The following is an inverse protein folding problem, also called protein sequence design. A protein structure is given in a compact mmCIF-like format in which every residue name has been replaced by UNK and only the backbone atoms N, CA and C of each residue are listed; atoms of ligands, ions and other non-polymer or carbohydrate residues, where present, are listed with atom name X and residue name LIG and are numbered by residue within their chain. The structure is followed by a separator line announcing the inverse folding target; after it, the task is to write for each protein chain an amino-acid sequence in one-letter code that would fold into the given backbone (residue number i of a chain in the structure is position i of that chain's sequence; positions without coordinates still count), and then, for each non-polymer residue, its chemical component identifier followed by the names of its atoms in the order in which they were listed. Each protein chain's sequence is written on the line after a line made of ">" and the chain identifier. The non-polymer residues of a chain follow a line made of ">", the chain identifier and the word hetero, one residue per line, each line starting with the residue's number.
data_IF_285448769719
#
_entry.id   IF_285448769719
#
_cell.length_a   1.000
_cell.length_b   1.000
_cell.length_c   1.000
_cell.angle_alpha   90.00
_cell.angle_beta   90.00
_cell.angle_gamma   90.00
#
_symmetry.space_group_name_H-M   'P 1'
#
loop_
_entity.id
_entity.type
_entity.pdbx_description
1 polymer ?
#
# COMPACT_ATOMS: atom_id res chain seq x y z
N UNK A 1 -23.89 -3.87 30.28
CA UNK A 1 -23.66 -4.49 29.03
C UNK A 1 -22.08 -3.50 28.49
N UNK A 2 -20.96 -4.36 28.97
CA UNK A 2 -19.72 -3.51 29.25
C UNK A 2 -19.08 -3.72 27.55
N UNK A 3 -19.20 -2.93 26.99
CA UNK A 3 -18.40 -3.01 25.03
C UNK A 3 -17.01 -2.70 25.31
N UNK A 4 -16.55 -4.22 25.64
CA UNK A 4 -14.93 -4.58 25.59
C UNK A 4 -14.66 -4.13 24.16
N UNK A 5 -14.06 -2.61 23.75
CA UNK A 5 -13.57 -2.88 22.40
C UNK A 5 -11.69 -3.15 22.47
N UNK A 6 -11.51 -3.45 21.42
CA UNK A 6 -10.20 -4.16 21.01
C UNK A 6 -9.28 -2.75 21.74
N UNK A 7 -8.31 -2.94 22.26
CA UNK A 7 -7.18 -1.73 22.24
C UNK A 7 -6.96 -1.24 20.67
N UNK A 8 -6.85 -0.19 20.82
CA UNK A 8 -7.05 0.90 19.69
C UNK A 8 -5.28 0.67 18.92
N UNK A 9 -4.52 0.69 19.54
CA UNK A 9 -3.18 0.11 18.93
C UNK A 9 -2.88 -1.34 18.33
N UNK A 10 -3.58 -2.36 19.13
CA UNK A 10 -4.09 -3.99 18.26
C UNK A 10 -4.93 -3.52 17.39
N UNK A 11 -5.96 -2.80 17.29
CA UNK A 11 -6.72 -2.27 16.05
C UNK A 11 -5.86 -2.12 15.21
N UNK A 12 -5.14 -1.06 14.96
CA UNK A 12 -4.51 -0.26 14.41
C UNK A 12 -3.27 -1.55 13.44
N UNK A 13 -2.84 -1.85 14.18
CA UNK A 13 -2.02 -3.66 13.96
C UNK A 13 -2.61 -4.27 13.41
N UNK A 14 -3.84 -4.75 13.66
CA UNK A 14 -4.40 -5.39 12.20
C UNK A 14 -5.37 -5.32 11.20
N UNK A 15 -5.94 -3.54 11.55
CA UNK A 15 -6.11 -2.99 10.30
C UNK A 15 -4.95 -2.88 9.11
N UNK A 16 -3.86 -2.70 9.53
CA UNK A 16 -2.59 -2.12 8.89
C UNK A 16 -1.65 -3.64 8.29
N UNK A 17 -2.01 -4.80 8.88
CA UNK A 17 -1.97 -6.06 8.17
C UNK A 17 -2.92 -6.77 7.38
N UNK A 18 -4.31 -6.39 7.59
CA UNK A 18 -5.41 -6.77 6.64
C UNK A 18 -5.88 -5.31 5.32
N UNK A 19 -4.62 -4.56 5.73
CA UNK A 19 -5.24 -3.46 4.03
C UNK A 19 -6.74 -3.03 4.49
N UNK A 20 -7.32 -3.33 5.42
CA UNK A 20 -8.67 -2.71 5.49
C UNK A 20 -9.40 -2.96 6.89
N UNK A 21 -10.65 -1.94 7.48
CA UNK A 21 -11.07 -2.36 8.53
C UNK A 21 -11.45 -2.98 8.85
N UNK A 22 -11.45 -2.93 10.40
CA UNK A 22 -11.78 -4.87 10.88
C UNK A 22 -13.58 -4.28 11.33
N UNK A 23 -13.69 -5.68 10.95
CA UNK A 23 -15.12 -5.88 11.23
C UNK A 23 -15.44 -5.98 12.45
N UNK A 24 -16.86 -5.88 13.28
CA UNK A 24 -16.92 -5.74 14.60
C UNK A 24 -17.17 -7.02 14.98
N UNK A 25 -17.29 -8.06 14.47
CA UNK A 25 -17.40 -9.88 14.85
C UNK A 25 -16.01 -10.36 14.60
N UNK A 26 -15.05 -9.46 13.73
CA UNK A 26 -13.65 -9.93 13.79
C UNK A 26 -12.87 -9.39 14.85
N UNK A 27 -13.20 -8.55 15.58
CA UNK A 27 -13.33 -7.57 16.57
C UNK A 27 -13.48 -8.17 18.09
N UNK A 28 -14.61 -9.07 17.89
CA UNK A 28 -15.06 -9.73 18.92
C UNK A 28 -14.19 -11.14 19.47
N UNK A 29 -14.35 -11.79 17.79
CA UNK A 29 -13.35 -12.80 17.83
C UNK A 29 -11.80 -12.54 18.25
N UNK A 30 -11.01 -11.89 17.97
CA UNK A 30 -10.15 -11.12 18.43
C UNK A 30 -10.30 -11.31 19.87
N UNK A 31 -10.89 -10.28 20.77
CA UNK A 31 -11.01 -10.28 22.18
C UNK A 31 -10.86 -11.26 22.60
N UNK A 32 -11.79 -12.24 22.55
CA UNK A 32 -12.02 -13.30 23.02
C UNK A 32 -10.49 -14.90 22.90
N UNK A 33 -10.21 -14.52 22.02
CA UNK A 33 -8.56 -15.03 21.83
C UNK A 33 -7.30 -14.16 22.66
N UNK A 34 -7.62 -12.68 22.73
CA UNK A 34 -6.55 -12.26 24.11
C UNK A 34 -6.83 -12.92 25.47
N UNK A 35 -5.76 -13.58 26.30
CA UNK A 35 -5.97 -13.88 27.26
C UNK A 35 -6.61 -12.54 28.37
N UNK A 36 -7.48 -12.68 28.54
CA UNK A 36 -8.45 -11.86 29.65
C UNK A 36 -7.12 -10.98 30.74
N UNK A 37 -6.75 -9.72 30.31
CA UNK A 37 -6.38 -9.19 31.32
C UNK A 37 -7.74 -8.40 31.33
N UNK A 38 -7.66 -8.57 32.78
CA UNK A 38 -8.83 -7.97 33.93
C UNK A 38 -10.15 -8.88 34.72
N UNK A 39 -9.65 -10.06 34.96
CA UNK A 39 -10.19 -10.09 36.35
C UNK A 39 -9.51 -10.19 37.51
N UNK A 40 -9.55 -8.75 38.54
CA UNK A 40 -9.69 -9.13 39.95
C UNK A 40 -9.89 -10.48 40.30
N UNK A 41 -9.34 -11.01 40.99
CA UNK A 41 -9.98 -12.41 41.88
C UNK A 41 -11.24 -11.97 42.76
N UNK A 42 -12.25 -12.80 42.47
CA UNK A 42 -12.68 -13.33 43.16
C UNK A 42 -12.30 -14.86 44.32
N UNK A 43 -12.92 -14.84 45.79
CA UNK A 43 -12.77 -15.96 45.99
C UNK A 43 -13.61 -17.29 46.05
N UNK A 44 -13.49 -18.36 46.57
CA UNK A 44 -14.17 -19.56 45.92
C UNK A 44 -16.08 -19.71 45.60
N UNK A 45 -16.38 -20.62 45.17
CA UNK A 45 -17.45 -21.09 45.19
C UNK A 45 -17.82 -22.63 44.89
N UNK A 46 -18.54 -23.09 45.80
CA UNK A 46 -18.63 -24.65 46.54
C UNK A 46 -19.87 -25.41 45.20
N UNK A 47 -19.76 -26.99 44.89
CA UNK A 47 -20.59 -27.34 44.14
C UNK A 47 -19.49 -28.54 43.29
N UNK A 48 -20.13 -30.08 42.85
CA UNK A 48 -20.76 -30.77 43.87
C UNK A 48 -19.84 -31.96 43.70
N UNK A 49 -19.30 -33.14 44.42
CA UNK A 49 -18.94 -34.35 44.20
C UNK A 49 -19.45 -35.11 45.89
N UNK A 50 -20.53 -35.29 46.52
CA UNK A 50 -21.01 -35.68 47.32
C UNK A 50 -20.50 -37.12 47.78
N UNK A 51 -19.97 -37.62 49.19
CA UNK A 51 -20.13 -38.39 50.14
C UNK A 51 -19.69 -38.45 51.55
N UNK A 52 -20.13 -38.52 52.08
CA UNK A 52 -19.50 -38.11 53.80
C UNK A 52 -18.70 -39.65 54.32
N UNK A 53 -17.66 -39.43 55.38
CA UNK A 53 -17.40 -39.75 56.66
C UNK A 53 -16.75 -38.89 57.26
N UNK A 54 -16.59 -38.90 59.16
CA UNK A 54 -16.41 -38.13 59.85
C UNK A 54 -15.02 -38.47 60.59
N UNK A 55 -14.66 -37.08 61.03
CA UNK A 55 -14.25 -37.02 62.51
C UNK A 55 -12.72 -37.12 61.84
N UNK A 56 -12.16 -36.14 62.27
CA UNK A 56 -10.54 -35.64 63.58
C UNK A 56 -9.97 -34.86 63.10
N UNK A 57 -10.33 -33.71 64.42
CA UNK A 57 -9.04 -32.93 65.14
C UNK A 57 -7.99 -32.26 64.75
N UNK A 58 -7.81 -31.40 64.06
CA UNK A 58 -7.15 -30.16 65.33
C UNK A 58 -6.95 -28.70 64.73
N UNK A 59 -6.40 -28.00 65.75
CA UNK A 59 -6.54 -26.42 65.04
C UNK A 59 -5.15 -25.82 64.81
N UNK A 60 -5.12 -24.70 64.69
CA UNK A 60 -3.89 -23.86 64.23
C UNK A 60 -3.36 -23.62 62.63
N UNK A 61 -3.46 -22.50 62.07
CA UNK A 61 -2.86 -21.93 61.48
C UNK A 61 -1.84 -21.26 61.98
N UNK A 62 -0.49 -21.56 61.39
CA UNK A 62 0.58 -20.19 61.02
C UNK A 62 0.71 -20.75 59.66
N UNK A 63 0.63 -19.00 59.32
CA UNK A 63 1.20 -18.48 58.66
C UNK A 63 2.80 -17.92 58.34
N UNK A 64 2.42 -18.80 57.25
CA UNK A 64 4.39 -19.04 56.84
C UNK A 64 5.24 -17.70 56.70
N UNK A 65 6.15 -17.94 57.40
CA UNK A 65 6.98 -16.35 57.68
C UNK A 65 7.37 -16.36 56.54
N UNK A 66 7.05 -15.14 55.17
CA UNK A 66 7.66 -14.32 54.62
C UNK A 66 9.25 -13.83 54.34
N UNK A 67 9.82 -14.60 53.72
CA UNK A 67 11.04 -14.01 54.10
C UNK A 67 11.78 -12.81 53.12
N UNK A 68 11.51 -11.99 53.65
CA UNK A 68 12.68 -10.61 53.56
C UNK A 68 12.29 -9.15 53.01
N UNK A 69 11.60 -8.20 53.85
CA UNK A 69 11.71 -6.69 53.45
C UNK A 69 12.67 -6.58 52.91
N UNK A 70 14.01 -6.90 53.33
CA UNK A 70 15.09 -6.12 52.75
C UNK A 70 15.33 -6.38 51.42
N UNK A 71 15.59 -7.42 50.29
CA UNK A 71 15.62 -7.57 48.92
C UNK A 71 14.78 -6.65 48.19
N UNK A 72 13.48 -6.61 48.74
CA UNK A 72 12.46 -5.75 47.90
C UNK A 72 13.03 -4.16 48.04
N UNK A 73 13.19 -4.28 48.96
CA UNK A 73 14.07 -2.80 49.07
C UNK A 73 15.02 -2.44 48.51
N UNK A 74 16.04 -3.12 48.22
CA UNK A 74 17.25 -3.18 48.04
C UNK A 74 16.93 -3.28 46.07
N UNK A 75 16.05 -4.08 45.65
CA UNK A 75 15.56 -3.97 44.25
C UNK A 75 14.94 -2.79 43.66
N UNK A 76 14.04 -2.07 44.92
CA UNK A 76 13.25 -0.80 44.68
C UNK A 76 14.86 0.20 44.39
N UNK A 77 15.67 0.74 45.36
CA UNK A 77 16.58 1.33 44.56
C UNK A 77 17.44 1.37 44.05
N UNK A 78 17.54 -0.04 43.58
CA UNK A 78 18.26 -0.41 42.05
C UNK A 78 17.72 0.05 41.16
N UNK A 79 16.25 0.25 40.98
CA UNK A 79 15.38 0.25 39.69
C UNK A 79 15.59 1.84 40.03
N UNK A 80 15.47 2.67 40.91
CA UNK A 80 15.48 4.01 40.99
C UNK A 80 16.88 4.47 40.89
N UNK A 81 18.00 3.63 40.73
CA UNK A 81 19.05 4.14 40.28
C UNK A 81 19.86 3.63 38.66
N UNK A 82 19.00 2.12 38.76
CA UNK A 82 18.74 2.05 36.85
C UNK A 82 18.43 3.58 36.04
N UNK A 83 16.66 3.85 36.72
CA UNK A 83 16.00 4.75 35.99
C UNK A 83 16.74 6.08 35.75
N UNK A 84 17.01 6.72 37.30
CA UNK A 84 18.09 7.61 36.52
C UNK A 84 19.11 7.50 35.81
N UNK A 85 20.04 6.26 35.87
CA UNK A 85 20.99 6.41 34.65
C UNK A 85 20.63 6.28 33.76
N UNK A 86 19.25 5.66 32.81
CA UNK A 86 18.87 5.47 31.78
C UNK A 86 18.45 6.67 31.50
N UNK A 87 17.79 7.73 32.49
CA UNK A 87 17.38 8.64 32.19
C UNK A 87 18.29 9.52 31.53
N UNK A 88 19.52 9.51 32.56
CA UNK A 88 20.51 10.52 32.17
C UNK A 88 21.75 10.37 30.49
N UNK A 89 21.76 9.13 30.36
CA UNK A 89 21.82 7.90 29.35
C UNK A 89 21.05 8.62 27.81
N UNK A 90 19.55 8.78 28.11
CA UNK A 90 18.93 9.15 27.26
C UNK A 90 18.61 10.59 27.04
N UNK A 91 19.27 11.55 27.91
CA UNK A 91 19.70 12.81 27.52
C UNK A 91 20.61 13.46 26.80
N UNK A 92 21.55 12.61 27.17
CA UNK A 92 22.99 12.49 26.19
C UNK A 92 22.82 11.92 24.97
N UNK A 93 21.77 10.97 24.96
CA UNK A 93 21.76 10.52 23.37
C UNK A 93 20.90 11.72 22.32
N UNK A 94 19.81 12.32 23.46
CA UNK A 94 19.31 13.36 22.78
C UNK A 94 19.73 14.63 22.73
N UNK A 95 20.95 15.08 23.17
CA UNK A 95 21.76 15.86 23.03
C UNK A 95 22.57 15.59 21.89
N UNK A 96 23.11 14.40 21.56
CA UNK A 96 23.92 14.06 20.61
C UNK A 96 23.38 14.15 19.02
N UNK A 97 22.06 13.75 19.35
CA UNK A 97 21.37 13.81 17.98
C UNK A 97 20.88 15.04 17.78
N UNK A 98 20.64 15.89 18.91
CA UNK A 98 20.69 17.26 18.64
C UNK A 98 21.64 17.95 18.37
N UNK A 99 22.88 18.09 18.03
CA UNK A 99 23.67 18.56 17.95
C UNK A 99 24.35 17.81 16.23
N UNK A 100 23.85 16.37 15.84
CA UNK A 100 24.42 15.54 14.64
C UNK A 100 23.30 16.58 13.71
N UNK A 101 22.36 17.15 14.07
CA UNK A 101 20.72 17.95 13.27
C UNK A 101 21.56 19.04 12.94
N UNK A 102 22.00 19.68 14.15
CA UNK A 102 22.25 20.93 13.65
C UNK A 102 23.18 21.29 12.81
N UNK A 103 24.53 20.20 13.37
CA UNK A 103 25.47 20.14 12.29
C UNK A 103 25.42 19.55 10.77
N UNK A 104 23.92 18.78 10.16
CA UNK A 104 24.08 18.58 8.96
C UNK A 104 22.98 19.74 8.47
N UNK A 105 22.28 20.36 9.35
CA UNK A 105 21.68 21.78 9.20
C UNK A 105 22.79 22.80 8.27
N UNK A 106 23.91 22.74 9.15
CA UNK A 106 24.92 23.95 9.15
C UNK A 106 25.61 23.31 7.54
N UNK A 107 25.46 22.14 7.00
CA UNK A 107 26.39 21.63 6.39
C UNK A 107 25.50 21.95 4.98
N UNK A 108 24.08 21.78 5.13
CA UNK A 108 23.20 21.40 3.92
C UNK A 108 23.00 22.92 3.78
N UNK A 109 22.67 24.12 4.62
CA UNK A 109 22.77 25.43 4.22
C UNK A 109 23.79 26.27 3.85
N UNK A 110 25.11 25.56 4.03
CA UNK A 110 26.38 26.07 3.23
C UNK A 110 26.39 25.63 1.98
N UNK A 111 25.76 24.27 1.80
CA UNK A 111 25.95 23.68 0.20
C UNK A 111 24.72 24.42 -0.25
N UNK A 112 24.12 24.95 -0.13
CA UNK A 112 22.53 25.58 -0.82
C UNK A 112 23.23 27.23 -1.12
N UNK A 113 24.25 27.92 -0.25
CA UNK A 113 24.63 29.12 -0.55
C UNK A 113 25.70 28.71 -1.13
N UNK A 114 26.59 27.38 -1.61
CA UNK A 114 27.41 26.70 -2.18
C UNK A 114 27.02 27.18 -3.78
N UNK A 115 25.55 26.37 -3.78
CA UNK A 115 24.48 26.21 -5.00
C UNK A 115 24.35 27.58 -5.69
N UNK A 116 23.61 28.38 -4.86
CA UNK A 116 23.10 29.71 -4.96
C UNK A 116 24.40 30.94 -5.41
N UNK A 117 25.40 30.64 -4.81
CA UNK A 117 26.66 31.31 -5.65
C UNK A 117 26.74 31.08 -6.71
N UNK A 118 27.28 29.48 -7.39
CA UNK A 118 26.99 29.02 -8.67
C UNK A 118 26.20 29.58 -9.36
N UNK A 119 24.74 29.33 -9.23
CA UNK A 119 23.64 29.78 -9.78
C UNK A 119 23.92 31.50 -10.28
N UNK A 120 24.34 32.27 -9.16
CA UNK A 120 24.31 33.63 -9.50
C UNK A 120 26.08 33.80 -10.28
N UNK A 121 26.42 33.04 -10.14
CA UNK A 121 27.86 33.12 -11.10
C UNK A 121 28.16 32.83 -12.30
N UNK A 122 26.90 31.84 -12.81
CA UNK A 122 26.38 31.16 -14.05
C UNK A 122 25.33 32.40 -14.89
N UNK A 123 24.42 33.13 -13.82
CA UNK A 123 23.77 34.28 -14.26
C UNK A 123 24.12 35.33 -14.86
N UNK A 124 25.23 35.81 -14.09
CA UNK A 124 26.13 36.76 -14.40
C UNK A 124 27.02 36.66 -15.73
N UNK A 125 27.32 35.48 -15.83
CA UNK A 125 28.29 34.86 -16.88
C UNK A 125 27.12 35.25 -18.17
N UNK A 126 26.04 35.50 -18.46
CA UNK A 126 25.26 35.07 -19.15
C UNK A 126 24.19 37.01 -19.52
N UNK A 127 24.76 37.88 -18.75
CA UNK A 127 24.61 39.19 -19.64
C UNK A 127 25.00 39.20 -21.08
N UNK A 128 24.23 39.15 -22.18
CA UNK A 128 24.41 38.67 -23.20
C UNK A 128 24.70 40.54 -24.03
N UNK A 129 25.51 40.90 -24.67
CA UNK A 129 25.38 42.15 -25.65
C UNK A 129 24.48 42.08 -26.45
N UNK A 130 23.18 43.26 -26.34
CA UNK A 130 22.23 43.31 -26.93
C UNK A 130 21.89 42.61 -28.55
N UNK A 131 23.10 42.63 -29.23
CA UNK A 131 22.93 41.83 -30.67
C UNK A 131 23.28 40.86 -30.65
N UNK A 132 23.23 39.80 -29.59
CA UNK A 132 23.59 37.96 -29.26
C UNK A 132 21.82 37.56 -28.99
N UNK A 133 20.82 38.34 -28.51
CA UNK A 133 20.03 37.90 -28.37
C UNK A 133 19.16 37.46 -29.07
N UNK A 134 19.06 38.45 -30.26
CA UNK A 134 18.09 37.93 -31.38
C UNK A 134 18.64 36.63 -31.92
N UNK A 135 20.04 36.39 -32.08
CA UNK A 135 20.07 34.74 -32.59
C UNK A 135 20.19 33.94 -31.88
N UNK A 136 20.43 33.82 -30.20
CA UNK A 136 20.08 33.10 -29.90
C UNK A 136 18.82 32.74 -29.36
N UNK A 137 17.85 33.45 -29.34
CA UNK A 137 16.10 33.16 -29.24
C UNK A 137 15.73 32.68 -30.90
N UNK A 138 16.38 32.34 -32.02
CA UNK A 138 16.37 31.67 -32.95
C UNK A 138 16.45 30.02 -32.74
N UNK A 139 17.43 30.00 -32.40
CA UNK A 139 17.72 28.61 -31.68
C UNK A 139 17.29 28.06 -30.40
N UNK A 140 17.23 28.72 -29.66
CA UNK A 140 16.12 28.44 -28.64
C UNK A 140 14.88 27.90 -28.55
N UNK A 141 14.44 28.50 -30.06
CA UNK A 141 12.72 28.43 -30.46
C UNK A 141 12.47 27.08 -31.13
N UNK A 142 13.62 27.01 -32.22
CA UNK A 142 13.71 25.97 -32.73
C UNK A 142 13.92 24.36 -32.17
N UNK A 143 15.23 24.59 -31.41
CA UNK A 143 14.75 23.31 -30.05
C UNK A 143 14.11 22.85 -29.59
N UNK A 144 13.11 23.81 -29.56
CA UNK A 144 11.90 24.09 -28.30
C UNK A 144 10.97 22.87 -29.31
N UNK A 145 10.92 24.09 -30.75
CA UNK A 145 10.26 23.45 -31.51
C UNK A 145 10.23 21.10 -32.41
N UNK A 146 11.84 21.21 -32.21
CA UNK A 146 12.26 19.99 -32.47
C UNK A 146 12.08 19.14 -31.07
N UNK A 147 11.97 19.59 -29.78
CA UNK A 147 11.61 19.17 -28.53
C UNK A 147 10.19 18.42 -28.73
N UNK A 148 9.54 19.65 -29.00
CA UNK A 148 7.67 19.33 -29.08
C UNK A 148 7.33 18.03 -29.95
N UNK A 149 8.07 18.43 -31.18
CA UNK A 149 8.18 17.04 -32.25
C UNK A 149 8.32 15.60 -31.71
N UNK A 150 9.65 15.81 -31.28
CA UNK A 150 10.21 14.42 -30.40
C UNK A 150 9.27 13.78 -29.50
N UNK A 151 8.70 14.82 -28.34
CA UNK A 151 7.49 14.35 -27.36
C UNK A 151 6.08 14.15 -27.99
N UNK A 152 6.08 14.64 -29.69
CA UNK A 152 4.68 14.41 -30.36
C UNK A 152 4.77 13.14 -30.85
N UNK A 153 6.47 12.45 -31.03
CA UNK A 153 6.15 10.91 -31.60
C UNK A 153 6.58 10.36 -30.63
N UNK A 154 6.72 10.44 -29.30
CA UNK A 154 6.73 9.38 -28.19
C UNK A 154 5.67 9.60 -27.52
N UNK A 155 4.39 10.23 -27.44
CA UNK A 155 3.19 10.19 -27.04
C UNK A 155 2.56 9.41 -28.27
N UNK A 156 2.85 9.36 -29.54
CA UNK A 156 1.83 8.61 -30.35
C UNK A 156 2.22 7.22 -30.34
N UNK A 157 3.50 6.68 -30.28
CA UNK A 157 4.23 5.87 -29.98
C UNK A 157 3.53 4.62 -29.03
N UNK A 158 3.60 5.66 -27.69
CA UNK A 158 2.58 5.77 -25.96
C UNK A 158 1.37 4.82 -26.47
N UNK A 159 0.45 5.78 -27.53
CA UNK A 159 -1.14 5.89 -27.32
C UNK A 159 -1.03 4.03 -28.37
N UNK A 160 -0.03 4.13 -29.87
CA UNK A 160 -0.17 2.42 -30.07
C UNK A 160 -0.14 1.25 -29.33
N UNK A 161 1.16 1.73 -28.70
CA UNK A 161 1.33 0.52 -27.69
C UNK A 161 -0.05 0.31 -27.19
N UNK A 162 -0.29 1.31 -25.96
CA UNK A 162 -1.54 1.42 -25.15
C UNK A 162 -2.68 0.50 -25.86
N UNK A 163 -3.03 1.25 -27.13
CA UNK A 163 -4.13 0.40 -27.81
C UNK A 163 -4.00 -1.12 -28.15
N UNK A 164 -2.48 -1.30 -28.46
CA UNK A 164 -2.16 -2.87 -28.95
C UNK A 164 -2.57 -3.74 -27.50
N UNK A 165 -1.94 -3.58 -26.96
CA UNK A 165 -1.74 -3.79 -25.59
C UNK A 165 -3.51 -4.09 -24.39
N UNK A 166 -4.72 -3.00 -24.98
CA UNK A 166 -5.76 -2.84 -24.49
C UNK A 166 -6.37 -4.35 -25.37
N UNK A 167 -6.17 -4.24 -27.00
CA UNK A 167 -6.77 -5.10 -27.95
C UNK A 167 -6.31 -6.17 -27.10
N UNK A 168 -4.70 -6.61 -27.26
CA UNK A 168 -4.45 -7.91 -27.04
C UNK A 168 -5.35 -8.55 -25.41
N UNK A 169 -5.46 -7.74 -24.27
CA UNK A 169 -5.74 -7.92 -22.80
C UNK A 169 -7.49 -8.10 -22.92
N UNK A 170 -8.03 -7.42 -23.89
CA UNK A 170 -9.54 -7.90 -23.53
C UNK A 170 -9.88 -8.91 -25.02
N UNK A 171 -9.29 -8.53 -26.13
CA UNK A 171 -10.22 -9.10 -27.34
C UNK A 171 -9.20 -10.52 -27.71
N UNK A 172 -8.08 -10.92 -27.34
CA UNK A 172 -7.64 -12.09 -26.94
C UNK A 172 -8.50 -13.30 -26.38
N UNK A 173 -8.46 -12.52 -25.09
CA UNK A 173 -9.31 -13.16 -23.94
C UNK A 173 -10.74 -13.39 -24.76
N UNK A 174 -11.56 -12.79 -25.35
CA UNK A 174 -12.62 -13.16 -25.76
C UNK A 174 -12.52 -13.53 -26.96
N UNK A 175 -11.75 -14.15 -27.89
CA UNK A 175 -11.42 -14.64 -28.86
C UNK A 175 -11.33 -16.15 -28.45
N UNK A 176 -10.72 -16.13 -27.31
CA UNK A 176 -10.40 -17.72 -26.73
C UNK A 176 -11.63 -18.30 -26.21
N UNK A 177 -12.26 -17.26 -25.80
CA UNK A 177 -13.89 -17.92 -24.98
C UNK A 177 -14.72 -18.05 -26.28
N UNK A 178 -14.86 -17.37 -27.69
CA UNK A 178 -15.51 -17.08 -28.58
C UNK A 178 -15.29 -18.76 -29.26
N UNK A 179 -14.13 -19.04 -29.20
CA UNK A 179 -13.59 -20.36 -30.03
C UNK A 179 -14.08 -21.78 -29.04
N UNK A 180 -13.68 -21.77 -27.68
CA UNK A 180 -14.69 -22.83 -26.55
C UNK A 180 -16.02 -22.58 -26.72
N UNK A 181 -16.86 -21.33 -27.15
CA UNK A 181 -17.59 -21.91 -27.03
C UNK A 181 -18.49 -22.14 -28.58
N UNK A 182 -17.82 -22.10 -29.41
CA UNK A 182 -17.86 -23.02 -30.70
C UNK A 182 -17.68 -23.97 -30.95
N UNK A 183 -16.62 -24.60 -30.09
CA UNK A 183 -16.31 -25.94 -29.77
C UNK A 183 -16.82 -26.63 -28.92
N UNK A 184 -17.92 -26.13 -27.77
CA UNK A 184 -19.23 -26.89 -27.18
C UNK A 184 -20.22 -26.82 -28.14
N UNK A 185 -20.43 -25.75 -29.07
CA UNK A 185 -21.61 -25.92 -30.02
C UNK A 185 -21.44 -26.87 -31.06
N UNK A 186 -20.51 -27.08 -31.75
CA UNK A 186 -19.78 -27.88 -32.37
C UNK A 186 -19.53 -29.36 -31.63
N UNK A 187 -19.41 -29.87 -30.48
CA UNK A 187 -19.80 -30.95 -29.87
C UNK A 187 -20.88 -31.40 -29.45
N UNK A 188 -21.99 -30.41 -29.36
CA UNK A 188 -23.35 -30.76 -29.20
C UNK A 188 -23.95 -31.24 -30.05
N UNK A 189 -23.53 -31.64 -30.88
CA UNK A 189 -23.99 -31.60 -32.80
C UNK A 189 -24.83 -30.67 -33.15
N UNK A 190 -24.59 -29.02 -32.32
CA UNK A 190 -24.88 -27.86 -33.81
C UNK A 190 -24.06 -27.94 -35.07
N UNK A 191 -23.91 -28.99 -35.48
CA UNK A 191 -22.63 -28.98 -36.49
C UNK A 191 -23.85 -27.99 -37.65
N UNK A 192 -23.57 -27.01 -38.63
CA UNK A 192 -24.38 -27.04 -39.40
C UNK A 192 -24.34 -28.17 -40.54
N UNK A 193 -25.43 -28.73 -40.20
CA UNK A 193 -25.47 -29.52 -41.99
C UNK A 193 -24.97 -29.36 -42.84
N UNK A 194 -24.47 -30.37 -43.58
CA UNK A 194 -23.61 -29.64 -44.74
C UNK A 194 -25.07 -29.66 -45.52
N UNK A 195 -25.04 -28.09 -46.37
CA UNK A 195 -25.38 -28.02 -47.37
C UNK A 195 -24.02 -28.11 -48.81
N UNK A 196 -24.27 -29.39 -48.94
CA UNK A 196 -23.16 -29.92 -50.31
C UNK A 196 -24.62 -30.43 -50.68
N UNK A 197 -25.33 -29.54 -51.45
CA UNK A 197 -25.85 -30.44 -52.63
C UNK A 197 -26.26 -28.90 -53.88
N UNK A 198 -24.85 -28.87 -55.26
CA UNK A 198 -25.26 -29.44 -56.20
C UNK A 198 -26.28 -27.71 -56.86
N UNK A 199 -24.66 -26.52 -57.14
CA UNK A 199 -25.07 -26.64 -59.22
C UNK A 199 -23.52 -25.82 -59.59
N UNK A 200 -23.66 -26.38 -60.53
CA UNK A 200 -22.49 -26.39 -61.12
C UNK A 200 -21.81 -25.09 -61.59
N UNK A 201 -20.77 -24.98 -61.94
CA UNK A 201 -20.41 -23.12 -62.22
C UNK A 201 -20.11 -22.50 -63.72
N UNK A 202 -20.44 -21.32 -63.47
CA UNK A 202 -20.50 -20.27 -64.25
C UNK A 202 -20.51 -18.57 -64.22
N UNK A 203 -19.67 -18.14 -65.28
CA UNK A 203 -18.55 -16.82 -65.20
C UNK A 203 -18.94 -16.11 -64.59
N UNK A 204 -18.11 -14.96 -64.63
CA UNK A 204 -17.63 -13.47 -64.39
C UNK A 204 -18.71 -12.55 -64.26
N UNK A 205 -18.44 -11.61 -63.68
CA UNK A 205 -18.34 -9.99 -63.42
C UNK A 205 -18.28 -9.54 -62.07
N UNK A 206 -16.97 -8.74 -62.43
CA UNK A 206 -16.63 -7.28 -62.37
C UNK A 206 -17.76 -6.59 -61.35
N UNK A 207 -17.12 -6.04 -60.87
CA UNK A 207 -16.84 -4.39 -60.30
C UNK A 207 -18.64 -3.43 -60.51
N UNK A 208 -19.43 -3.25 -59.47
CA UNK A 208 -20.06 -2.12 -59.15
C UNK A 208 -19.84 -1.18 -57.91
N UNK A 209 -19.18 -0.22 -57.88
CA UNK A 209 -19.07 1.09 -57.55
C UNK A 209 -20.23 1.56 -56.76
N UNK A 210 -20.48 1.96 -56.11
CA UNK A 210 -21.97 3.08 -55.36
C UNK A 210 -21.87 3.77 -54.78
N UNK A 211 -21.10 4.98 -54.98
CA UNK A 211 -21.37 5.97 -54.64
C UNK A 211 -22.54 6.82 -54.16
N UNK A 212 -23.25 7.00 -53.33
CA UNK A 212 -23.96 7.51 -52.96
C UNK A 212 -24.28 9.38 -52.11
N UNK A 213 -23.98 10.29 -52.82
CA UNK A 213 -24.44 11.39 -52.31
C UNK A 213 -25.79 11.83 -51.27
N UNK A 214 -26.03 12.33 -50.48
CA UNK A 214 -27.15 12.77 -49.99
C UNK A 214 -28.27 13.67 -50.08
N UNK A 215 -29.50 13.68 -49.77
CA UNK A 215 -30.35 14.63 -50.39
C UNK A 215 -30.44 15.20 -49.14
N UNK A 216 -30.71 16.80 -49.23
CA UNK A 216 -31.26 17.94 -48.29
C UNK A 216 -32.56 17.85 -48.93
N UNK A 217 -33.72 17.73 -47.88
CA UNK A 217 -34.85 18.40 -47.96
C UNK A 217 -35.65 18.12 -47.10
N UNK A 218 -36.27 19.13 -45.59
CA UNK A 218 -36.88 20.29 -45.68
C UNK A 218 -36.68 21.44 -44.39
#
# INVERSE_FOLDING_TARGET
>A
MSNEALDPLLRQFAEKRLGRPLEPGEEQALLERLPSRHTNQPTPTAGTAAQAHAAQAHPANPSLPQPQPKTRQEAREQIKHFLQLNQQKAYEKMRGILQTIDAQNETTLGMLASEQRKVSGVLDAHEPPADAQASGAADIQDSTREAMAMIGEQLTGLIRQEIDACFRQYVDVLAVRLDAIYDRLQSIGASPTELSESMAPDAAATAVVHDTPGPASM
#
